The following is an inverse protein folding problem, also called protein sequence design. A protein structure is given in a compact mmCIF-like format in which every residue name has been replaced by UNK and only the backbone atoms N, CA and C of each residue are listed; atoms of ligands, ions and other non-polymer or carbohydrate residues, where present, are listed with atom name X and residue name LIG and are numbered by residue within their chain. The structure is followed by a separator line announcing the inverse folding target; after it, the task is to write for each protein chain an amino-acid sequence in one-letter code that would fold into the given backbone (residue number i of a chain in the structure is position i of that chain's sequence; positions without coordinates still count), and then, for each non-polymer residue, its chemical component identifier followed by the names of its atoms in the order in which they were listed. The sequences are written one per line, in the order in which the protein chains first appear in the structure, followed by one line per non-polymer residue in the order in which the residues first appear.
data_IF_094622977431
#
_entry.id   IF_094622977431
#
_cell.length_a   1.000
_cell.length_b   1.000
_cell.length_c   1.000
_cell.angle_alpha   90.00
_cell.angle_beta   90.00
_cell.angle_gamma   90.00
#
_symmetry.space_group_name_H-M   'P 1'
#
loop_
_entity.id
_entity.type
_entity.pdbx_description
1 polymer ?
#
# COMPACT_ATOMS: atom_id res chain seq x y z
N UNK A 1 11.88 -23.27 -6.70
CA UNK A 1 12.50 -21.51 -6.27
C UNK A 1 11.06 -20.83 -6.45
N UNK A 2 10.21 -19.83 -5.83
CA UNK A 2 8.96 -19.74 -5.58
C UNK A 2 9.80 -17.88 -6.12
N UNK A 3 8.77 -17.85 -7.71
CA UNK A 3 9.54 -16.36 -8.16
C UNK A 3 8.75 -14.97 -6.84
N UNK A 4 9.25 -14.61 -5.94
CA UNK A 4 8.59 -13.65 -5.20
C UNK A 4 9.24 -12.61 -5.32
N UNK A 5 9.87 -11.96 -5.76
CA UNK A 5 10.43 -10.71 -5.58
C UNK A 5 9.06 -9.79 -5.74
N UNK A 6 8.36 -9.73 -4.72
CA UNK A 6 7.14 -8.79 -4.91
C UNK A 6 8.49 -7.43 -3.59
N UNK A 7 8.26 -6.15 -4.50
CA UNK A 7 8.73 -5.24 -4.26
C UNK A 7 8.75 -4.18 -2.73
N UNK A 8 7.67 -4.82 -1.88
CA UNK A 8 7.89 -5.23 -0.54
C UNK A 8 9.01 -5.38 0.48
N UNK A 9 9.74 -6.15 0.11
CA UNK A 9 10.74 -6.42 0.96
C UNK A 9 12.06 -5.50 1.17
N UNK A 10 11.85 -4.37 0.56
CA UNK A 10 12.96 -3.25 0.42
C UNK A 10 12.06 -2.32 1.54
N UNK A 11 11.00 -1.92 0.80
CA UNK A 11 10.39 -0.29 1.17
C UNK A 11 9.42 -0.86 2.59
N UNK A 12 9.13 -2.20 3.07
CA UNK A 12 8.09 -2.07 4.14
C UNK A 12 9.68 -1.93 5.64
N UNK A 13 10.42 -2.98 5.16
CA UNK A 13 11.82 -2.81 6.20
C UNK A 13 12.05 -1.00 6.69
N UNK A 14 12.03 -0.21 5.71
CA UNK A 14 12.66 1.17 5.97
C UNK A 14 11.53 1.71 6.38
N UNK A 15 10.69 1.81 5.80
CA UNK A 15 9.55 2.61 6.65
C UNK A 15 8.96 2.47 8.32
N UNK A 16 9.27 1.31 7.71
CA UNK A 16 8.79 0.39 9.62
C UNK A 16 9.82 0.48 10.74
N UNK A 17 11.14 1.21 9.91
CA UNK A 17 12.23 1.70 10.92
C UNK A 17 11.62 3.19 11.00
N UNK A 18 12.02 3.82 9.72
CA UNK A 18 11.89 5.65 10.28
C UNK A 18 10.71 6.01 10.50
N UNK A 19 9.57 5.53 10.13
CA UNK A 19 8.25 6.00 10.06
C UNK A 19 7.09 5.14 11.11
N UNK A 20 7.49 4.80 12.30
CA UNK A 20 7.02 4.23 13.29
C UNK A 20 5.54 4.97 13.33
N UNK A 21 4.31 4.28 13.48
CA UNK A 21 3.05 4.98 14.19
C UNK A 21 2.52 5.53 12.75
N UNK A 22 3.32 5.52 11.57
CA UNK A 22 2.78 6.43 10.51
C UNK A 22 1.86 5.52 9.75
N UNK A 23 0.69 5.70 9.35
CA UNK A 23 0.09 4.62 8.66
C UNK A 23 -0.03 4.22 7.04
N UNK A 24 0.30 3.78 6.81
CA UNK A 24 0.75 2.93 5.26
C UNK A 24 -0.50 2.58 4.55
N UNK A 25 -0.56 3.12 3.15
CA UNK A 25 -1.33 2.75 2.06
C UNK A 25 -0.45 2.05 1.24
N UNK A 26 -0.91 1.13 0.53
CA UNK A 26 -0.64 0.38 -0.65
C UNK A 26 -1.07 0.88 -2.06
N UNK A 27 -0.33 1.02 -2.89
CA UNK A 27 -0.62 1.51 -3.84
C UNK A 27 -0.51 0.90 -5.31
N UNK A 28 -1.30 0.12 -5.64
CA UNK A 28 -1.28 -1.06 -7.61
C UNK A 28 -1.19 0.18 -8.01
N UNK A 29 0.13 0.70 -9.20
CA UNK A 29 -0.09 1.42 -10.02
C UNK A 29 0.03 0.36 -11.88
N UNK A 30 -0.25 1.21 -12.66
CA UNK A 30 -0.48 0.60 -14.18
C UNK A 30 -1.17 -0.53 -14.16
N UNK A 31 -2.58 0.00 -13.18
CA UNK A 31 -4.02 -1.37 -13.78
C UNK A 31 -4.00 -1.30 -15.58
N UNK A 32 -3.73 -0.37 -15.93
CA UNK A 32 -3.90 -0.82 -17.63
C UNK A 32 -3.54 -1.99 -18.47
N UNK A 33 -1.70 -1.55 -17.98
CA UNK A 33 -1.28 -2.81 -18.28
C UNK A 33 -1.68 -4.56 -18.20
N UNK A 34 -2.59 -4.24 -17.28
CA UNK A 34 -2.82 -5.78 -17.18
C UNK A 34 -4.02 -6.08 -18.22
N UNK A 35 -4.27 -5.75 -19.21
CA UNK A 35 -4.76 -5.56 -20.24
C UNK A 35 -4.30 -5.17 -21.83
N UNK A 36 -2.98 -5.48 -21.62
CA UNK A 36 -2.19 -5.09 -23.04
C UNK A 36 -1.86 -7.02 -22.71
N UNK A 37 -2.44 -7.80 -23.85
CA UNK A 37 -2.15 -8.52 -24.76
C UNK A 37 -0.48 -9.10 -24.91
N UNK A 38 0.07 -8.19 -25.22
CA UNK A 38 1.56 -8.39 -25.74
C UNK A 38 2.50 -8.55 -24.11
N UNK A 39 2.07 -7.63 -23.61
CA UNK A 39 3.14 -7.71 -22.13
C UNK A 39 2.40 -8.72 -21.49
N UNK A 40 1.55 -9.30 -21.03
CA UNK A 40 1.30 -10.53 -20.38
C UNK A 40 1.73 -11.18 -21.23
N UNK A 41 1.66 -11.58 -22.44
CA UNK A 41 2.64 -12.76 -23.10
C UNK A 41 3.53 -12.61 -22.48
N UNK A 42 4.42 -11.63 -22.90
CA UNK A 42 6.09 -11.51 -22.47
C UNK A 42 6.31 -11.48 -20.75
N UNK A 43 5.61 -11.56 -20.27
CA UNK A 43 5.13 -12.02 -19.07
C UNK A 43 5.38 -13.51 -18.34
N UNK A 44 4.25 -14.50 -19.34
CA UNK A 44 4.25 -15.65 -19.26
C UNK A 44 5.85 -16.02 -19.76
N UNK A 45 6.12 -15.83 -20.88
CA UNK A 45 7.55 -16.19 -21.15
C UNK A 45 8.79 -16.22 -20.19
N UNK A 46 8.38 -15.17 -19.65
CA UNK A 46 9.08 -15.38 -18.46
C UNK A 46 9.32 -16.15 -16.86
N UNK A 47 7.70 -16.80 -17.01
CA UNK A 47 7.31 -17.38 -15.72
C UNK A 47 6.26 -16.39 -14.84
N UNK A 48 6.08 -15.27 -15.41
CA UNK A 48 6.14 -13.94 -14.53
C UNK A 48 4.03 -14.14 -14.97
N UNK A 49 3.68 -13.37 -13.86
CA UNK A 49 1.70 -12.85 -13.97
C UNK A 49 2.13 -11.01 -13.68
N UNK A 50 1.20 -10.70 -14.07
CA UNK A 50 0.79 -9.46 -13.53
C UNK A 50 0.10 -9.52 -12.48
N UNK A 51 0.21 -8.31 -11.09
CA UNK A 51 0.05 -8.68 -9.93
C UNK A 51 -1.72 -8.38 -9.98
N UNK A 52 -2.42 -9.23 -9.40
CA UNK A 52 -4.16 -9.77 -9.41
C UNK A 52 -4.41 -8.42 -8.22
N UNK A 53 -5.88 -8.07 -8.04
CA UNK A 53 -6.17 -7.52 -7.00
C UNK A 53 -5.79 -8.00 -5.56
N UNK A 54 -6.44 -9.72 -5.61
CA UNK A 54 -6.45 -10.11 -4.25
C UNK A 54 -4.64 -10.01 -3.59
N UNK A 55 -3.85 -10.44 -4.54
CA UNK A 55 -2.45 -10.40 -4.37
C UNK A 55 -2.00 -9.11 -3.75
N UNK A 56 -2.34 -8.45 -4.38
CA UNK A 56 -2.28 -6.66 -3.90
C UNK A 56 -2.57 -6.40 -2.62
N UNK A 57 -3.94 -7.11 -1.96
CA UNK A 57 -4.53 -6.53 -1.06
C UNK A 57 -4.30 -8.13 0.02
N UNK A 58 -3.52 -9.25 -0.28
CA UNK A 58 -2.38 -9.77 0.77
C UNK A 58 -1.20 -9.17 1.06
N UNK A 59 -0.67 -8.39 -0.09
CA UNK A 59 0.21 -7.76 0.54
C UNK A 59 0.23 -6.36 1.13
N UNK A 60 -0.90 -5.97 1.13
CA UNK A 60 -0.92 -4.80 1.97
C UNK A 60 -1.67 -4.98 3.41
N UNK A 61 -2.38 -6.28 3.05
CA UNK A 61 -2.58 -7.12 4.51
C UNK A 61 -1.05 -7.69 5.37
N UNK A 62 -0.32 -7.85 4.92
CA UNK A 62 0.95 -8.31 5.37
C UNK A 62 1.64 -7.50 5.92
N UNK A 63 1.69 -5.73 5.27
CA UNK A 63 2.46 -4.70 6.04
C UNK A 63 1.51 -4.69 6.84
N UNK A 64 0.50 -4.17 7.09
CA UNK A 64 -0.40 -3.45 7.87
C UNK A 64 -0.68 -2.67 7.62
N UNK A 65 -1.11 -2.09 6.13
CA UNK A 65 -1.03 -1.27 5.45
C UNK A 65 -2.93 -0.70 6.06
N UNK A 66 -3.53 0.52 5.93
CA UNK A 66 -4.33 0.58 6.12
C UNK A 66 -5.80 0.35 5.08
N UNK A 67 -4.99 0.38 4.18
CA UNK A 67 -5.79 0.23 2.70
C UNK A 67 -4.95 0.03 1.76
N UNK A 68 -5.61 -0.84 0.59
CA UNK A 68 -4.99 -1.36 -0.85
C UNK A 68 -5.74 -0.69 -1.69
N UNK A 69 -4.99 0.39 -2.71
CA UNK A 69 -5.61 0.84 -3.57
C UNK A 69 -5.19 0.52 -5.13
N UNK A 70 -5.70 0.71 -6.30
CA UNK A 70 -5.28 0.63 -7.67
C UNK A 70 -5.62 1.96 -8.76
N UNK A 71 -4.62 2.14 -9.28
CA UNK A 71 -4.83 3.38 -10.58
C UNK A 71 -4.19 2.81 -11.53
N UNK A 72 -4.66 3.49 -12.59
CA UNK A 72 -3.80 4.12 -14.01
C UNK A 72 -3.59 5.00 -14.52
N UNK A 73 -2.84 5.62 -14.26
CA UNK A 73 -2.35 7.20 -14.45
C UNK A 73 -3.04 7.55 -16.45
N UNK A 74 -2.61 6.42 -16.99
CA UNK A 74 -2.73 6.48 -18.39
C UNK A 74 -4.18 6.51 -18.35
N UNK A 75 -5.13 6.15 -18.44
CA UNK A 75 -6.39 6.53 -18.51
C UNK A 75 -7.20 7.33 -17.67
N UNK A 76 -5.94 7.88 -16.46
CA UNK A 76 -6.75 8.86 -15.28
C UNK A 76 -7.71 7.97 -14.46
N UNK A 77 -7.45 6.51 -14.48
CA UNK A 77 -8.95 5.63 -13.57
C UNK A 77 -7.72 5.82 -11.99
N UNK A 78 -8.65 6.15 -11.36
CA UNK A 78 -8.99 5.83 -9.59
C UNK A 78 -7.21 7.51 -9.01
N UNK A 79 -7.03 7.76 -9.83
CA UNK A 79 -5.82 8.62 -9.35
C UNK A 79 -6.58 9.12 -8.14
N UNK A 80 -7.59 10.13 -8.10
CA UNK A 80 -7.78 11.06 -7.39
C UNK A 80 -8.24 10.31 -5.94
N UNK A 81 -8.89 9.26 -6.35
CA UNK A 81 -9.33 8.25 -5.08
C UNK A 81 -8.05 8.05 -4.67
N UNK A 82 -7.08 7.81 -4.52
CA UNK A 82 -5.87 7.46 -4.07
C UNK A 82 -5.36 8.90 -3.64
N UNK A 83 -5.50 9.67 -4.17
CA UNK A 83 -5.06 11.14 -2.80
C UNK A 83 -6.14 11.68 -1.98
N UNK A 84 -7.29 11.10 -2.51
CA UNK A 84 -8.07 11.39 -1.43
C UNK A 84 -7.85 10.62 -0.09
N UNK A 85 -7.80 9.37 -0.30
CA UNK A 85 -7.83 8.28 0.89
C UNK A 85 -6.65 8.91 1.16
N UNK A 86 -5.56 8.80 0.49
CA UNK A 86 -4.34 9.80 1.68
C UNK A 86 -4.58 10.44 2.38
N UNK A 87 -5.61 11.98 1.47
CA UNK A 87 -6.11 13.18 2.70
C UNK A 87 -6.44 12.54 3.76
N UNK A 88 -7.53 12.18 3.39
CA UNK A 88 -8.15 11.46 4.47
C UNK A 88 -7.88 10.62 6.01
N UNK A 89 -6.60 9.12 5.61
CA UNK A 89 -5.61 8.75 6.25
C UNK A 89 -4.69 9.64 7.20
N UNK A 90 -4.04 10.84 6.24
CA UNK A 90 -3.19 11.43 7.09
C UNK A 90 -3.88 12.51 7.60
N UNK A 91 -5.25 12.99 7.65
CA UNK A 91 -6.06 13.76 8.98
C UNK A 91 -6.90 13.31 9.68
N UNK A 92 -7.43 11.62 9.40
CA UNK A 92 -7.72 10.85 11.08
C UNK A 92 -6.66 10.75 11.31
N UNK A 93 -5.60 10.09 11.00
CA UNK A 93 -4.18 9.76 11.97
C UNK A 93 -4.02 10.78 13.09
N UNK A 94 -3.79 12.29 12.66
CA UNK A 94 -3.73 13.18 13.48
C UNK A 94 -4.17 13.09 14.75
N UNK A 95 -5.54 13.10 14.82
CA UNK A 95 -7.08 12.67 15.81
C UNK A 95 -5.70 11.48 16.76
N UNK A 96 -6.20 10.34 16.40
CA UNK A 96 -5.97 8.99 17.19
C UNK A 96 -3.98 9.42 17.79
N UNK A 97 -3.40 9.97 17.27
CA UNK A 97 -1.82 10.31 17.98
C UNK A 97 -2.32 11.36 18.27
N UNK A 98 -3.02 12.24 18.55
CA UNK A 98 -3.27 13.22 19.68
C UNK A 98 -4.07 12.67 20.76
N UNK A 99 -4.75 11.63 20.71
CA UNK A 99 -5.10 11.06 21.84
C UNK A 99 -4.55 10.15 22.39
N UNK A 100 -3.70 9.55 21.59
CA UNK A 100 -2.76 8.60 21.91
C UNK A 100 -1.50 8.97 22.99
N UNK A 101 -1.24 10.37 22.50
CA UNK A 101 -0.83 11.64 23.23
C UNK A 101 -1.08 12.04 24.44
N UNK A 102 -2.48 11.96 24.62
CA UNK A 102 -2.83 12.67 25.68
C UNK A 102 -2.86 11.46 26.40
N UNK A 103 -3.47 10.24 26.33
CA UNK A 103 -3.41 9.13 27.16
C UNK A 103 -2.63 8.31 27.74
N UNK A 104 -1.33 8.57 27.00
CA UNK A 104 0.18 7.99 27.24
C UNK A 104 0.64 9.06 28.41
N UNK A 105 0.25 10.53 28.33
CA UNK A 105 1.06 11.15 29.52
C UNK A 105 0.02 11.01 30.61
N UNK A 106 -0.99 10.53 30.74
CA UNK A 106 -1.98 10.58 31.65
C UNK A 106 -1.97 9.06 32.51
N UNK A 107 -1.24 8.23 32.09
CA UNK A 107 -0.95 7.14 32.75
C UNK A 107 0.51 7.02 34.01
N UNK A 108 -0.17 8.08 34.82
CA UNK A 108 0.77 7.40 36.37
C UNK A 108 -0.12 6.89 37.07
N UNK A 109 -0.25 5.41 36.70
CA UNK A 109 -0.54 4.07 38.10
C UNK A 109 0.30 4.13 39.00
N UNK A 110 0.47 5.46 40.09
CA UNK A 110 0.95 4.53 41.13
C UNK A 110 -0.04 4.06 42.43
#
# INVERSE_FOLDING_TARGET
APPTAYGGSQWYPEVNHFCKEVPIIVVGCKTDLRKDKSLVKKLRKNGLEPVTYHRGQEMARAVGAVAYLECSALLQENVQAVFQEAAEVALSSRSRNFWRRITRSFCVLT
#
